data_IF_937868999784
#
_entry.id   IF_937868999784
#
_cell.length_a   1.000
_cell.length_b   1.000
_cell.length_c   1.000
_cell.angle_alpha   90.00
_cell.angle_beta   90.00
_cell.angle_gamma   90.00
#
_symmetry.space_group_name_H-M   'P 1'
#
loop_
_entity.id
_entity.type
_entity.pdbx_description
1 polymer ?
#
# COMPACT_ATOMS: atom_id res chain seq x y z
N UNK A 1 24.38 -9.30 73.06
CA UNK A 1 24.41 -7.70 72.84
C UNK A 1 25.55 -7.46 71.45
N UNK A 2 24.71 -6.56 70.70
CA UNK A 2 25.60 -6.00 69.30
C UNK A 2 25.64 -6.52 68.50
N UNK A 3 24.73 -7.00 67.34
CA UNK A 3 24.41 -6.59 66.25
C UNK A 3 25.56 -5.42 65.41
N UNK A 4 25.85 -6.38 64.31
CA UNK A 4 26.51 -5.37 63.07
C UNK A 4 25.86 -6.48 61.99
N UNK A 5 25.46 -5.67 61.16
CA UNK A 5 24.81 -5.27 59.97
C UNK A 5 25.66 -6.38 58.77
N UNK A 6 25.83 -7.14 57.98
CA UNK A 6 26.20 -7.14 56.80
C UNK A 6 25.02 -6.64 55.18
N UNK A 7 25.95 -6.08 54.58
CA UNK A 7 24.79 -5.61 53.73
C UNK A 7 24.19 -6.45 52.31
N UNK A 8 23.08 -6.94 52.33
CA UNK A 8 22.35 -7.66 51.42
C UNK A 8 22.92 -7.03 50.03
N UNK A 9 23.51 -7.79 49.20
CA UNK A 9 23.93 -7.21 47.76
C UNK A 9 22.85 -7.91 47.33
N UNK A 10 21.77 -6.93 46.17
CA UNK A 10 20.61 -7.90 45.83
C UNK A 10 21.81 -7.72 44.31
N UNK A 11 22.01 -9.45 43.52
CA UNK A 11 22.11 -10.05 42.14
C UNK A 11 20.96 -9.91 41.59
N UNK A 12 20.40 -8.64 41.07
CA UNK A 12 19.95 -9.00 39.57
C UNK A 12 20.62 -9.30 38.72
N UNK A 13 19.69 -11.11 38.52
CA UNK A 13 19.60 -11.37 37.50
C UNK A 13 19.28 -11.03 36.29
N UNK A 14 19.87 -10.54 35.54
CA UNK A 14 19.78 -9.96 34.31
C UNK A 14 19.44 -11.45 33.43
N UNK A 15 18.19 -11.22 33.06
CA UNK A 15 17.72 -12.28 32.22
C UNK A 15 17.94 -11.58 30.72
N UNK A 16 19.41 -11.86 30.57
CA UNK A 16 19.54 -11.86 29.19
C UNK A 16 18.73 -12.58 28.31
N UNK A 17 17.41 -12.21 28.06
CA UNK A 17 16.47 -12.80 26.73
C UNK A 17 17.39 -12.58 25.45
N UNK A 18 17.84 -13.42 25.32
CA UNK A 18 18.25 -13.87 23.10
C UNK A 18 17.21 -13.60 23.18
N UNK A 19 16.63 -12.69 22.48
CA UNK A 19 15.21 -12.43 21.43
C UNK A 19 15.95 -13.99 20.78
N UNK A 20 15.70 -14.84 20.55
CA UNK A 20 15.32 -15.56 19.07
C UNK A 20 14.81 -15.19 18.24
N UNK A 21 15.15 -13.56 17.80
CA UNK A 21 14.70 -13.69 16.26
C UNK A 21 14.78 -14.55 15.60
N UNK A 22 13.76 -15.41 15.27
CA UNK A 22 13.12 -16.28 14.21
C UNK A 22 13.39 -15.40 12.74
N UNK A 23 14.29 -15.98 12.33
CA UNK A 23 14.20 -15.70 10.90
C UNK A 23 12.85 -15.61 10.26
N UNK A 24 12.08 -14.35 10.65
CA UNK A 24 11.26 -14.47 9.81
C UNK A 24 11.63 -14.66 8.08
N UNK A 25 11.27 -15.55 7.68
CA UNK A 25 11.90 -16.00 6.07
C UNK A 25 10.66 -15.24 5.40
N UNK A 26 11.44 -14.51 4.15
CA UNK A 26 10.62 -13.82 3.42
C UNK A 26 9.40 -14.69 3.08
N UNK A 27 8.08 -14.23 2.93
CA UNK A 27 7.06 -15.20 2.26
C UNK A 27 7.50 -15.78 1.18
N UNK A 28 6.45 -16.28 0.39
CA UNK A 28 6.52 -16.83 -0.88
C UNK A 28 6.75 -16.12 -1.80
N UNK A 29 8.15 -16.35 -2.77
CA UNK A 29 8.40 -15.64 -3.91
C UNK A 29 6.89 -16.41 -4.99
N UNK A 30 6.04 -15.33 -5.98
CA UNK A 30 5.33 -16.33 -6.64
C UNK A 30 5.54 -15.74 -7.79
N UNK A 31 5.99 -16.24 -9.33
CA UNK A 31 6.60 -15.85 -10.34
C UNK A 31 5.35 -16.55 -11.44
N UNK A 32 4.94 -15.14 -11.69
CA UNK A 32 3.91 -15.10 -13.06
C UNK A 32 4.60 -14.43 -14.19
N UNK A 33 4.69 -15.63 -14.95
CA UNK A 33 5.31 -14.95 -16.37
C UNK A 33 5.47 -16.25 -17.07
N UNK A 34 6.07 -16.10 -18.48
CA UNK A 34 5.44 -16.88 -19.20
C UNK A 34 7.26 -17.91 -19.34
N UNK A 35 7.31 -19.25 -19.76
CA UNK A 35 8.00 -20.49 -18.89
C UNK A 35 9.72 -19.96 -19.30
N UNK A 36 10.03 -18.96 -20.30
CA UNK A 36 11.76 -18.67 -20.27
C UNK A 36 11.94 -17.75 -19.21
N UNK A 37 10.95 -16.63 -19.26
CA UNK A 37 10.82 -15.60 -18.00
C UNK A 37 11.37 -16.69 -16.31
N UNK A 38 10.46 -17.41 -15.87
CA UNK A 38 10.41 -17.95 -14.94
C UNK A 38 11.52 -19.30 -14.75
N UNK A 39 11.77 -20.41 -15.74
CA UNK A 39 12.94 -20.85 -15.34
C UNK A 39 14.57 -19.95 -15.71
N UNK A 40 14.19 -18.83 -16.53
CA UNK A 40 15.88 -17.88 -16.14
C UNK A 40 15.81 -17.43 -14.32
N UNK A 41 14.52 -16.95 -13.85
CA UNK A 41 14.71 -17.06 -12.48
C UNK A 41 15.37 -17.99 -11.66
N UNK A 42 14.46 -19.14 -12.19
CA UNK A 42 14.72 -20.48 -11.07
C UNK A 42 16.12 -20.82 -11.37
N UNK A 43 17.07 -20.75 -12.17
CA UNK A 43 17.69 -21.59 -12.64
C UNK A 43 19.12 -20.35 -11.93
N UNK A 44 18.17 -18.82 -12.00
CA UNK A 44 19.58 -18.07 -11.04
C UNK A 44 19.23 -18.18 -9.89
N UNK A 45 18.39 -18.55 -9.01
CA UNK A 45 17.94 -18.58 -7.88
C UNK A 45 19.32 -18.53 -6.40
N UNK A 46 20.29 -19.17 -7.33
CA UNK A 46 21.57 -19.73 -5.77
C UNK A 46 21.77 -18.30 -5.13
N UNK A 47 21.59 -18.30 -3.55
CA UNK A 47 21.78 -17.71 -3.21
C UNK A 47 20.90 -16.51 -2.33
N UNK A 48 19.85 -16.70 -3.46
CA UNK A 48 18.62 -15.81 -2.82
C UNK A 48 17.68 -16.43 -2.47
N UNK A 49 17.52 -15.14 -0.84
CA UNK A 49 16.18 -15.70 0.07
C UNK A 49 14.77 -15.64 -0.54
N UNK A 50 13.95 -17.04 -0.41
CA UNK A 50 12.45 -17.39 -1.21
C UNK A 50 12.40 -17.90 -2.93
N UNK A 51 13.54 -17.56 -3.32
CA UNK A 51 13.52 -17.60 -4.74
C UNK A 51 13.68 -19.38 -5.43
N UNK A 52 14.52 -19.98 -4.08
CA UNK A 52 14.82 -21.42 -4.33
C UNK A 52 13.54 -22.37 -4.41
N UNK A 53 12.38 -21.42 -3.16
CA UNK A 53 11.04 -22.13 -3.05
C UNK A 53 10.32 -21.17 -4.11
N UNK A 54 10.21 -20.64 -4.81
CA UNK A 54 9.50 -19.20 -5.69
C UNK A 54 8.56 -20.74 -6.21
N UNK A 55 7.19 -20.12 -6.13
CA UNK A 55 5.98 -20.61 -6.47
C UNK A 55 5.92 -20.08 -7.62
N UNK A 56 5.06 -21.54 -8.86
CA UNK A 56 4.84 -20.58 -10.34
C UNK A 56 3.00 -21.07 -10.35
N UNK A 57 2.66 -19.96 -10.99
CA UNK A 57 0.88 -20.26 -11.25
C UNK A 57 0.64 -21.59 -12.34
N UNK A 58 -0.18 -22.00 -11.86
CA UNK A 58 -0.61 -23.18 -12.74
C UNK A 58 -1.86 -22.16 -13.25
N UNK A 59 -2.06 -22.76 -15.05
CA UNK A 59 -1.01 -24.34 -15.69
C UNK A 59 0.07 -24.33 -15.75
N UNK A 60 0.79 -24.80 -14.79
CA UNK A 60 2.06 -24.63 -15.93
C UNK A 60 2.52 -25.96 -16.91
N UNK A 61 3.23 -25.69 -18.07
CA UNK A 61 3.55 -27.00 -18.47
C UNK A 61 4.07 -28.04 -17.20
N UNK A 62 4.42 -29.25 -17.27
CA UNK A 62 5.12 -29.93 -16.64
C UNK A 62 6.66 -29.55 -16.72
N UNK A 63 7.33 -29.16 -15.41
CA UNK A 63 8.68 -28.69 -14.99
C UNK A 63 9.27 -28.75 -14.02
N UNK A 64 10.40 -29.72 -13.80
CA UNK A 64 11.19 -30.05 -12.49
C UNK A 64 11.62 -29.28 -11.96
N UNK A 65 11.52 -28.13 -12.33
CA UNK A 65 11.71 -26.68 -12.26
C UNK A 65 11.03 -26.51 -10.83
N UNK A 66 9.97 -26.61 -11.37
CA UNK A 66 8.74 -25.98 -10.51
C UNK A 66 7.66 -27.50 -9.56
N UNK A 67 8.46 -28.39 -8.92
CA UNK A 67 7.90 -29.51 -8.82
C UNK A 67 6.08 -29.06 -8.23
N UNK A 68 4.89 -29.83 -8.06
CA UNK A 68 4.16 -29.71 -7.85
C UNK A 68 3.66 -29.08 -6.86
N UNK A 69 4.85 -28.97 -5.12
CA UNK A 69 4.42 -28.62 -4.21
C UNK A 69 5.05 -27.03 -4.01
N UNK A 70 5.24 -26.68 -5.55
CA UNK A 70 5.79 -24.86 -5.76
C UNK A 70 4.35 -24.58 -6.87
N UNK A 71 3.39 -25.30 -7.56
CA UNK A 71 2.51 -24.60 -8.14
C UNK A 71 0.97 -24.32 -7.63
N UNK A 72 0.91 -23.04 -7.75
CA UNK A 72 -0.76 -22.27 -7.13
C UNK A 72 -1.80 -22.16 -8.18
N UNK A 73 -2.58 -22.60 -7.80
CA UNK A 73 -4.20 -22.76 -8.29
C UNK A 73 -4.55 -21.49 -8.68
N UNK A 74 -5.66 -21.05 -9.29
CA UNK A 74 -5.28 -19.75 -9.88
C UNK A 74 -7.31 -19.92 -9.79
N UNK A 75 -7.84 -19.19 -9.31
CA UNK A 75 -9.15 -18.25 -9.41
C UNK A 75 -9.37 -16.83 -9.94
N UNK A 76 -9.94 -16.38 -11.39
CA UNK A 76 -10.32 -14.84 -11.04
C UNK A 76 -11.05 -14.60 -10.22
N UNK A 77 -11.00 -13.63 -9.78
CA UNK A 77 -11.48 -12.41 -8.71
C UNK A 77 -12.89 -12.19 -9.00
N UNK A 78 -13.20 -11.80 -10.44
CA UNK A 78 -14.10 -11.40 -11.06
C UNK A 78 -15.49 -12.36 -11.05
N UNK A 79 -15.20 -13.52 -11.30
CA UNK A 79 -16.20 -14.96 -11.28
C UNK A 79 -15.77 -16.02 -9.75
N UNK A 80 -15.11 -15.60 -8.85
CA UNK A 80 -14.90 -15.89 -7.62
C UNK A 80 -16.11 -14.68 -6.53
N UNK A 81 -15.87 -13.32 -6.75
CA UNK A 81 -17.16 -12.84 -6.03
C UNK A 81 -18.32 -12.88 -6.17
N UNK A 82 -18.83 -13.31 -6.97
CA UNK A 82 -20.24 -13.82 -7.75
C UNK A 82 -20.70 -15.26 -6.95
N UNK A 83 -19.84 -15.63 -6.46
CA UNK A 83 -20.33 -17.48 -5.94
C UNK A 83 -20.79 -16.69 -4.34
N UNK A 84 -21.31 -18.22 -4.09
CA UNK A 84 -22.34 -18.00 -2.59
C UNK A 84 -21.02 -18.22 -1.83
N UNK A 85 -20.96 -18.38 -0.27
CA UNK A 85 -20.01 -18.71 0.32
C UNK A 85 -19.49 -20.23 0.57
N UNK A 86 -20.69 -20.89 0.18
CA UNK A 86 -20.45 -22.44 0.23
C UNK A 86 -19.52 -22.30 -1.53
N UNK A 87 -20.48 -21.84 -2.33
CA UNK A 87 -19.77 -21.80 -3.60
C UNK A 87 -17.94 -21.23 -3.52
N UNK A 88 -17.34 -20.39 -3.02
CA UNK A 88 -16.25 -20.26 -3.04
C UNK A 88 -15.67 -21.18 -2.10
N UNK A 89 -16.13 -21.59 -1.25
CA UNK A 89 -14.92 -22.54 -0.16
C UNK A 89 -15.11 -23.76 -1.23
N UNK A 90 -15.90 -23.96 -2.11
CA UNK A 90 -15.63 -25.44 -3.05
C UNK A 90 -14.93 -25.33 -4.15
N UNK A 91 -15.21 -23.66 -4.90
CA UNK A 91 -13.63 -23.57 -5.41
C UNK A 91 -12.84 -23.54 -5.40
N UNK A 92 -12.52 -22.71 -4.44
CA UNK A 92 -10.89 -22.88 -3.42
C UNK A 92 -10.49 -24.71 -3.48
N UNK A 93 -11.50 -25.51 -2.67
CA UNK A 93 -10.57 -26.59 -2.48
C UNK A 93 -10.84 -27.51 -3.41
N UNK A 94 -11.55 -27.15 -4.74
CA UNK A 94 -11.31 -27.92 -6.06
C UNK A 94 -9.97 -27.91 -6.51
N UNK A 95 -9.47 -26.29 -6.52
CA UNK A 95 -8.36 -26.23 -7.21
C UNK A 95 -6.94 -26.72 -6.06
N UNK A 96 -7.23 -26.62 -4.94
CA UNK A 96 -6.58 -27.51 -3.83
C UNK A 96 -6.41 -28.78 -4.11
N UNK A 97 -7.65 -29.41 -4.74
CA UNK A 97 -7.54 -30.61 -4.64
C UNK A 97 -7.14 -31.08 -6.20
N UNK A 98 -6.53 -30.29 -6.55
CA UNK A 98 -6.01 -30.35 -8.70
C UNK A 98 -4.75 -31.23 -8.52
N UNK A 99 -4.42 -32.23 -8.89
CA UNK A 99 -3.29 -33.28 -8.92
C UNK A 99 -2.00 -32.23 -9.20
N UNK A 100 -2.30 -30.86 -10.33
CA UNK A 100 -0.67 -30.16 -10.07
C UNK A 100 -0.65 -28.96 -9.46
N UNK A 101 -1.41 -28.57 -8.33
CA UNK A 101 -1.57 -27.45 -7.65
C UNK A 101 -0.59 -28.12 -5.83
N UNK A 102 -0.04 -27.41 -5.38
CA UNK A 102 1.00 -27.45 -4.61
C UNK A 102 0.60 -27.01 -3.38
N UNK A 103 -0.46 -26.46 -2.76
CA UNK A 103 -0.95 -26.13 -1.55
C UNK A 103 -1.62 -24.87 -1.59
N UNK A 104 -1.17 -23.61 -2.62
CA UNK A 104 -1.81 -22.38 -2.51
C UNK A 104 -3.13 -22.05 -3.80
N UNK A 105 -4.29 -21.25 -3.24
CA UNK A 105 -4.60 -20.31 -4.57
C UNK A 105 -4.56 -19.42 -4.38
N UNK A 106 -4.39 -18.79 -5.68
CA UNK A 106 -4.48 -17.29 -6.14
C UNK A 106 -5.69 -17.00 -6.21
N UNK A 107 -6.10 -15.51 -5.86
CA UNK A 107 -7.18 -14.88 -6.29
C UNK A 107 -7.29 -13.56 -6.79
N UNK A 108 -7.31 -13.43 -8.48
CA UNK A 108 -6.36 -12.65 -8.98
C UNK A 108 -7.80 -11.22 -9.05
N UNK A 109 -6.94 -9.86 -9.32
CA UNK A 109 -7.66 -8.72 -9.85
C UNK A 109 -9.23 -8.60 -8.72
N UNK A 110 -8.44 -8.56 -6.98
CA UNK A 110 -9.23 -7.60 -6.11
C UNK A 110 -9.63 -6.20 -6.30
N UNK A 111 -10.60 -6.14 -7.04
CA UNK A 111 -11.63 -5.04 -7.01
C UNK A 111 -12.35 -4.11 -6.09
N UNK A 112 -11.69 -3.07 -5.61
CA UNK A 112 -13.01 -2.92 -4.35
C UNK A 112 -14.19 -2.39 -4.73
N UNK A 113 -14.55 -1.92 -6.11
CA UNK A 113 -16.00 -1.62 -6.39
C UNK A 113 -16.99 -3.24 -6.60
N UNK A 114 -16.20 -4.46 -6.77
CA UNK A 114 -16.70 -5.32 -6.81
C UNK A 114 -17.07 -6.25 -5.45
N UNK A 115 -16.42 -5.96 -4.48
CA UNK A 115 -16.53 -6.51 -3.19
C UNK A 115 -17.29 -5.36 -2.50
N UNK A 116 -18.50 -5.40 -2.58
CA UNK A 116 -19.91 -4.86 -1.99
C UNK A 116 -19.87 -5.29 -0.51
N UNK A 117 -20.07 -4.58 0.41
CA UNK A 117 -20.15 -4.57 1.75
C UNK A 117 -21.12 -6.46 2.42
N UNK A 118 -21.97 -6.60 1.21
CA UNK A 118 -22.64 -8.10 1.55
C UNK A 118 -21.77 -9.17 0.74
N UNK A 119 -21.18 -8.82 -0.12
CA UNK A 119 -19.74 -9.45 -0.81
C UNK A 119 -18.71 -9.86 -0.37
N UNK A 120 -18.37 -9.07 0.72
CA UNK A 120 -17.15 -9.04 1.87
C UNK A 120 -17.21 -9.85 2.89
N UNK A 121 -18.67 -9.69 3.45
CA UNK A 121 -19.79 -10.54 4.19
C UNK A 121 -19.56 -11.95 3.99
N UNK A 122 -20.07 -12.39 2.53
CA UNK A 122 -19.83 -13.92 2.10
C UNK A 122 -18.44 -14.31 1.93
N UNK A 123 -17.39 -13.27 1.12
CA UNK A 123 -16.31 -13.62 1.57
C UNK A 123 -15.51 -14.11 2.56
N UNK A 124 -15.90 -12.90 3.89
CA UNK A 124 -15.79 -13.40 5.83
C UNK A 124 -16.04 -15.26 5.80
N UNK A 125 -17.52 -15.43 5.46
CA UNK A 125 -18.43 -16.63 5.99
C UNK A 125 -17.59 -17.64 5.24
N UNK A 126 -17.12 -17.43 3.56
CA UNK A 126 -16.42 -18.66 3.40
C UNK A 126 -15.00 -18.88 3.98
N UNK A 127 -14.43 -17.41 4.26
CA UNK A 127 -13.08 -17.71 5.45
C UNK A 127 -13.16 -18.71 6.27
N UNK A 128 -14.29 -18.07 7.05
CA UNK A 128 -14.44 -18.92 8.41
C UNK A 128 -14.48 -20.38 8.00
N UNK A 129 -15.07 -20.70 7.17
CA UNK A 129 -15.35 -22.15 6.34
C UNK A 129 -14.85 -22.89 5.75
N UNK A 130 -13.67 -21.87 5.45
CA UNK A 130 -12.24 -22.93 5.11
C UNK A 130 -11.24 -23.04 5.93
N UNK A 131 -11.70 -22.44 7.30
CA UNK A 131 -10.78 -22.93 8.72
C UNK A 131 -9.57 -22.88 8.26
N UNK A 132 -8.28 -23.91 8.53
CA UNK A 132 -7.23 -23.91 8.08
C UNK A 132 -6.83 -23.06 7.06
N UNK A 133 -7.60 -23.96 5.70
CA UNK A 133 -6.76 -23.35 4.54
C UNK A 133 -7.18 -22.16 3.74
N UNK A 134 -7.93 -21.37 5.18
CA UNK A 134 -7.74 -19.88 4.44
C UNK A 134 -6.52 -19.11 4.50
N UNK A 135 -5.71 -19.78 5.14
CA UNK A 135 -4.14 -19.52 5.12
C UNK A 135 -3.43 -20.09 4.00
N UNK A 136 -3.83 -21.03 2.76
CA UNK A 136 -3.59 -20.81 1.58
C UNK A 136 -4.06 -20.12 0.15
N UNK A 137 -4.51 -19.21 0.71
CA UNK A 137 -5.12 -18.39 -0.13
C UNK A 137 -4.47 -17.31 -0.42
N UNK A 138 -4.14 -16.45 -1.50
CA UNK A 138 -3.20 -15.38 -1.69
C UNK A 138 -3.86 -14.86 -2.77
N UNK A 139 -4.21 -12.71 -2.21
CA UNK A 139 -4.86 -12.23 -3.23
C UNK A 139 -4.14 -11.45 -3.96
N UNK A 140 -4.22 -11.18 -5.19
CA UNK A 140 -3.97 -10.03 -5.75
C UNK A 140 -4.28 -9.05 -6.05
N UNK A 141 -4.28 -7.55 -5.56
CA UNK A 141 -4.75 -6.26 -5.52
C UNK A 141 -5.09 -5.65 -6.64
N UNK A 142 -6.01 -5.69 -7.18
CA UNK A 142 -5.79 -4.97 -8.27
C UNK A 142 -5.32 -3.61 -8.01
N UNK A 143 -5.22 -3.18 -9.23
CA UNK A 143 -3.74 -0.90 -9.13
C UNK A 143 -5.00 -0.38 -8.53
N UNK A 144 -6.32 -0.05 -8.85
CA UNK A 144 -7.03 0.50 -8.72
C UNK A 144 -7.50 0.34 -7.36
N UNK A 145 -7.70 -0.42 -6.69
CA UNK A 145 -7.62 -0.71 -4.79
C UNK A 145 -6.87 -0.52 -4.18
N UNK A 146 -5.55 -0.69 -5.14
CA UNK A 146 -3.77 -0.38 -4.57
C UNK A 146 -4.19 1.14 -4.05
N UNK A 147 -4.73 2.07 -5.20
CA UNK A 147 -5.00 3.76 -5.06
C UNK A 147 -5.76 3.95 -4.17
N UNK A 148 -6.95 3.48 -4.15
CA UNK A 148 -8.09 3.78 -3.26
C UNK A 148 -8.08 3.54 -1.68
N UNK A 149 -7.07 2.40 -1.33
CA UNK A 149 -6.83 2.22 -0.17
C UNK A 149 -5.80 3.41 0.47
N UNK A 150 -4.54 3.01 -0.56
CA UNK A 150 -3.30 3.69 -0.39
C UNK A 150 -3.21 5.94 -0.35
N UNK A 151 -3.89 6.18 -1.16
CA UNK A 151 -4.67 7.33 -1.36
C UNK A 151 -5.16 7.98 -0.16
N UNK A 152 -6.20 7.48 0.62
CA UNK A 152 -6.13 7.89 1.85
C UNK A 152 -5.73 8.46 3.14
N UNK A 153 -5.67 9.97 3.30
CA UNK A 153 -5.35 10.76 4.61
C UNK A 153 -5.18 9.19 5.65
N UNK A 154 -3.72 9.18 6.18
CA UNK A 154 -3.37 8.08 6.96
C UNK A 154 -4.27 8.30 8.27
N UNK A 155 -4.22 9.69 8.66
CA UNK A 155 -5.17 10.53 9.89
C UNK A 155 -6.17 10.11 10.08
N UNK A 156 -6.96 9.68 9.02
CA UNK A 156 -8.73 9.38 8.89
C UNK A 156 -8.68 7.78 8.69
N UNK A 157 -9.90 7.39 9.22
CA UNK A 157 -10.31 6.39 8.97
C UNK A 157 -10.51 5.61 7.58
N UNK A 158 -10.17 4.32 7.32
CA UNK A 158 -10.49 4.17 6.01
C UNK A 158 -12.22 4.43 5.81
N UNK A 159 -13.09 4.30 4.72
CA UNK A 159 -14.85 4.10 4.82
C UNK A 159 -14.69 2.68 5.37
N UNK A 160 -15.63 2.11 6.00
CA UNK A 160 -16.30 0.96 6.53
C UNK A 160 -15.70 0.10 5.29
N UNK A 161 -16.35 0.04 4.12
CA UNK A 161 -15.92 -1.08 3.09
C UNK A 161 -14.41 -1.18 2.89
N UNK A 162 -13.60 -0.05 2.48
CA UNK A 162 -12.80 -0.29 2.50
C UNK A 162 -11.76 -1.13 3.40
N UNK A 163 -12.14 -0.84 5.03
CA UNK A 163 -11.70 -0.98 6.18
C UNK A 163 -12.07 -2.60 6.11
N UNK A 164 -12.89 -3.20 5.94
CA UNK A 164 -13.69 -4.37 5.72
C UNK A 164 -12.98 -4.61 4.83
N UNK A 165 -12.71 -4.45 3.64
CA UNK A 165 -11.27 -4.96 2.84
C UNK A 165 -10.62 -5.47 3.40
N UNK A 166 -9.78 -4.56 3.95
CA UNK A 166 -8.35 -4.64 4.02
C UNK A 166 -8.61 -5.95 5.05
N UNK A 167 -9.12 -5.75 6.11
CA UNK A 167 -9.88 -6.64 7.09
C UNK A 167 -9.66 -8.17 6.84
N UNK A 168 -10.40 -8.47 5.38
CA UNK A 168 -10.96 -9.74 5.03
C UNK A 168 -9.69 -10.18 4.68
N UNK A 169 -9.00 -9.31 3.56
CA UNK A 169 -7.94 -9.86 2.91
C UNK A 169 -6.94 -10.22 3.83
N UNK A 170 -6.55 -9.45 4.81
CA UNK A 170 -5.71 -9.91 6.13
C UNK A 170 -5.60 -11.18 6.77
N UNK A 171 -7.04 -11.92 6.41
CA UNK A 171 -7.06 -13.63 6.84
C UNK A 171 -6.61 -14.30 6.23
N UNK A 172 -6.19 -13.72 5.03
CA UNK A 172 -5.44 -14.69 3.74
C UNK A 172 -3.92 -15.14 3.98
N UNK A 173 -3.36 -16.14 3.30
CA UNK A 173 -2.09 -16.39 3.80
C UNK A 173 -1.19 -15.11 3.28
N UNK A 174 -1.04 -14.93 1.98
CA UNK A 174 -0.61 -13.56 1.35
C UNK A 174 -1.27 -12.62 0.73
N UNK A 175 -1.09 -11.80 0.55
CA UNK A 175 -1.59 -10.36 -0.22
C UNK A 175 -0.78 -9.43 -0.89
N UNK A 176 -0.84 -9.45 -2.51
CA UNK A 176 0.22 -8.86 -3.59
C UNK A 176 -0.76 -7.54 -3.91
N UNK A 177 0.25 -5.94 -3.63
CA UNK A 177 -0.03 -5.12 -4.19
C UNK A 177 0.37 -4.91 -5.84
N UNK A 178 -0.52 -4.84 -6.83
CA UNK A 178 -0.35 -4.54 -8.35
C UNK A 178 -0.37 -3.33 -8.40
N UNK A 179 1.36 -2.50 -8.85
CA UNK A 179 1.82 -1.18 -9.00
C UNK A 179 2.09 -0.84 -10.35
N UNK A 180 0.75 -1.04 -11.11
CA UNK A 180 0.35 -0.45 -12.86
C UNK A 180 -1.08 0.28 -12.79
N UNK A 181 -1.03 0.90 -13.57
CA UNK A 181 -2.29 1.42 -14.26
C UNK A 181 -3.18 0.49 -15.62
N UNK A 182 -3.76 0.71 -15.73
CA UNK A 182 -4.22 0.07 -17.06
C UNK A 182 -3.69 -0.11 -17.76
N UNK A 183 -3.35 -1.20 -19.02
CA UNK A 183 -2.25 -1.73 -20.00
C UNK A 183 -0.78 -1.65 -19.16
N UNK A 184 -0.33 -2.26 -17.87
CA UNK A 184 0.89 -2.49 -17.71
C UNK A 184 1.47 -1.26 -17.44
N UNK A 185 1.00 -0.26 -17.15
CA UNK A 185 2.13 1.06 -17.08
C UNK A 185 2.56 0.99 -15.28
N UNK A 186 3.66 1.25 -15.51
CA UNK A 186 3.90 1.00 -13.54
C UNK A 186 3.72 2.70 -12.64
N UNK A 187 2.99 2.84 -12.11
CA UNK A 187 3.52 3.95 -10.99
C UNK A 187 4.08 4.49 -11.25
N UNK A 188 4.18 6.17 -10.94
CA UNK A 188 5.41 6.99 -10.51
C UNK A 188 5.92 6.84 -9.21
N UNK A 189 7.22 7.58 -8.71
CA UNK A 189 7.52 7.52 -7.92
C UNK A 189 6.75 8.06 -6.61
N UNK A 190 6.31 8.80 -6.95
CA UNK A 190 5.40 9.51 -5.82
C UNK A 190 4.38 8.92 -5.17
N UNK A 191 4.09 8.19 -6.44
CA UNK A 191 2.55 7.52 -5.92
C UNK A 191 2.54 6.26 -5.52
N UNK A 192 4.00 5.42 -5.88
CA UNK A 192 4.16 3.42 -5.27
C UNK A 192 4.58 4.59 -3.55
N UNK A 193 5.44 5.27 -3.52
CA UNK A 193 6.05 5.59 -2.00
C UNK A 193 4.64 6.19 -1.35
N UNK A 194 3.83 6.92 -1.61
CA UNK A 194 2.29 7.07 -0.60
C UNK A 194 1.62 6.01 -1.03
N UNK A 195 1.34 5.03 -2.01
CA UNK A 195 0.29 4.09 -2.06
C UNK A 195 0.73 2.96 -0.77
N UNK A 196 1.80 2.83 -0.92
CA UNK A 196 2.47 1.42 -0.31
C UNK A 196 2.48 1.61 1.08
N UNK A 197 2.87 3.20 1.11
CA UNK A 197 2.51 3.76 2.48
C UNK A 197 1.92 3.79 3.24
N UNK A 198 0.65 3.92 2.23
CA UNK A 198 -0.79 4.00 3.29
C UNK A 198 -1.25 2.51 3.72
N UNK A 199 -0.92 1.65 2.37
CA UNK A 199 -0.66 -0.04 2.95
C UNK A 199 -0.60 -0.33 3.92
N UNK A 200 0.74 0.04 3.87
CA UNK A 200 1.72 -1.02 5.53
C UNK A 200 1.17 0.17 6.25
N UNK A 201 0.63 0.97 6.29
CA UNK A 201 0.01 1.99 7.80
C UNK A 201 -1.58 1.18 7.81
N UNK A 202 -1.81 0.79 7.21
CA UNK A 202 -3.48 -0.19 7.25
C UNK A 202 -3.43 -1.21 7.49
N UNK A 203 -2.33 -2.07 7.22
CA UNK A 203 -2.16 -3.65 7.15
C UNK A 203 -2.24 -3.94 8.72
N UNK A 204 -2.66 -4.91 9.24
CA UNK A 204 -2.51 -5.13 10.57
C UNK A 204 -1.23 -5.83 11.03
N UNK A 205 -0.25 -4.99 12.30
CA UNK A 205 0.72 -5.19 12.54
C UNK A 205 1.39 -6.81 12.66
N UNK A 206 0.64 -7.61 13.11
CA UNK A 206 0.92 -9.21 13.23
C UNK A 206 1.09 -9.86 11.99
N UNK A 207 0.67 -8.56 11.07
CA UNK A 207 0.63 -9.47 9.90
C UNK A 207 1.31 -9.39 8.54
N UNK A 208 2.23 -8.11 8.87
CA UNK A 208 3.42 -7.25 8.65
C UNK A 208 3.77 -8.10 7.25
N UNK A 209 4.26 -9.23 7.43
CA UNK A 209 4.90 -10.08 6.88
C UNK A 209 4.64 -11.07 5.25
N UNK A 210 2.66 -10.76 5.51
CA UNK A 210 1.93 -11.83 4.43
C UNK A 210 1.54 -10.26 3.43
N UNK A 211 2.09 -9.29 3.80
CA UNK A 211 1.72 -8.04 2.57
C UNK A 211 2.91 -8.04 1.60
N UNK A 212 2.89 -7.99 0.20
CA UNK A 212 3.81 -8.00 -0.74
C UNK A 212 3.49 -6.75 -1.58
N UNK A 213 4.32 -6.87 -3.01
CA UNK A 213 4.24 -6.55 -3.88
C UNK A 213 4.50 -6.90 -5.14
N UNK A 214 4.15 -6.99 -6.18
CA UNK A 214 3.68 -7.39 -7.90
C UNK A 214 4.97 -6.62 -8.35
N UNK A 215 5.67 -7.23 -9.00
CA UNK A 215 6.59 -6.28 -9.80
C UNK A 215 6.44 -6.83 -11.38
N UNK A 216 6.12 -6.63 -12.22
CA UNK A 216 5.93 -7.10 -13.99
C UNK A 216 6.30 -6.66 -14.64
N UNK A 217 6.80 -6.73 -16.13
CA UNK A 217 7.55 -6.12 -17.05
C UNK A 217 7.29 -4.50 -17.22
N UNK A 218 8.32 -3.54 -17.72
CA UNK A 218 8.40 -2.69 -17.65
C UNK A 218 7.28 -2.39 -19.24
N UNK A 219 6.27 -1.35 -19.46
CA UNK A 219 5.36 -0.69 -20.37
C UNK A 219 5.92 0.76 -19.89
N UNK A 220 5.61 1.28 -21.58
CA UNK A 220 5.86 2.49 -21.56
C UNK A 220 7.86 2.49 -21.28
N UNK A 221 7.96 3.67 -21.95
CA UNK A 221 9.63 3.75 -21.94
C UNK A 221 10.54 3.41 -20.70
N UNK A 222 9.83 3.02 -19.63
CA UNK A 222 10.56 2.71 -18.19
C UNK A 222 11.24 1.59 -18.03
N UNK A 223 12.13 1.33 -17.21
CA UNK A 223 13.02 0.05 -17.19
C UNK A 223 12.73 -0.78 -16.07
N UNK A 224 12.71 -2.03 -16.20
CA UNK A 224 12.89 -2.92 -14.58
C UNK A 224 13.35 -2.03 -13.32
N UNK A 225 14.33 -1.54 -13.94
CA UNK A 225 15.43 -1.36 -12.89
C UNK A 225 14.72 0.41 -12.52
N UNK A 226 14.32 0.80 -13.18
CA UNK A 226 14.02 2.17 -12.42
C UNK A 226 12.21 1.81 -11.43
N UNK A 227 11.32 0.84 -11.95
CA UNK A 227 10.29 0.16 -11.12
C UNK A 227 11.01 -0.40 -9.91
N UNK A 228 12.00 -0.83 -9.87
CA UNK A 228 12.83 -1.15 -8.21
C UNK A 228 13.18 -0.25 -7.44
N UNK A 229 13.60 1.00 -8.44
CA UNK A 229 14.10 2.05 -7.83
C UNK A 229 13.03 2.80 -7.30
N UNK A 230 11.97 2.70 -7.76
CA UNK A 230 10.64 4.04 -7.62
C UNK A 230 9.75 3.03 -6.24
N UNK A 231 10.06 1.76 -6.23
CA UNK A 231 9.37 0.79 -4.95
C UNK A 231 10.28 1.41 -3.77
N UNK A 232 11.76 1.26 -4.14
CA UNK A 232 12.80 1.21 -3.08
C UNK A 232 13.15 2.77 -2.73
N UNK A 233 12.20 3.78 -2.98
CA UNK A 233 12.80 4.82 -2.42
C UNK A 233 11.62 5.14 -1.20
N UNK A 234 10.72 4.28 -0.74
CA UNK A 234 10.05 4.72 0.68
C UNK A 234 10.48 3.10 1.89
N UNK A 235 10.56 3.46 2.93
CA UNK A 235 10.83 2.64 3.74
C UNK A 235 9.48 1.32 3.41
N UNK A 236 8.32 1.83 3.28
CA UNK A 236 7.43 0.79 3.10
C UNK A 236 7.84 0.06 1.86
N UNK A 237 8.20 0.55 0.75
CA UNK A 237 8.12 0.00 -0.21
C UNK A 237 9.70 -1.30 0.06
N UNK A 238 10.54 -0.69 0.77
CA UNK A 238 11.91 -1.62 1.02
C UNK A 238 11.30 -2.81 1.79
N UNK A 239 10.41 -2.46 2.81
CA UNK A 239 10.00 -3.31 3.55
C UNK A 239 9.08 -4.56 3.03
N UNK A 240 8.22 -3.75 1.71
CA UNK A 240 7.27 -4.94 1.22
C UNK A 240 8.19 -5.55 0.46
N UNK A 241 9.84 -5.03 -0.23
CA UNK A 241 10.17 -6.01 -0.81
C UNK A 241 10.91 -7.16 0.65
N UNK A 242 11.25 -7.13 0.96
CA UNK A 242 12.18 -7.20 2.41
C UNK A 242 10.71 -8.44 2.88
N UNK A 243 9.81 -8.63 2.45
CA UNK A 243 8.82 -10.23 2.59
C UNK A 243 8.34 -10.80 1.25
N UNK A 244 9.66 -10.52 0.52
CA UNK A 244 9.44 -11.31 -0.86
C UNK A 244 8.33 -10.89 -1.63
N UNK A 245 9.04 -9.91 -3.13
CA UNK A 245 8.21 -9.92 -4.60
C UNK A 245 7.85 -11.07 -5.74
N UNK A 246 6.54 -10.59 -5.95
CA UNK A 246 6.13 -11.48 -6.91
C UNK A 246 6.79 -10.96 -8.07
N UNK A 247 6.80 -11.94 -9.15
CA UNK A 247 7.02 -11.26 -10.39
C UNK A 247 5.70 -11.06 -11.30
N UNK A 248 5.53 -10.31 -12.56
CA UNK A 248 3.99 -10.75 -13.23
C UNK A 248 4.34 -10.54 -14.60
N UNK A 249 3.80 -10.99 -15.81
CA UNK A 249 3.51 -10.53 -17.48
C UNK A 249 4.97 -11.02 -17.56
N UNK A 250 5.74 -11.37 -17.02
CA UNK A 250 7.60 -12.00 -17.66
C UNK A 250 7.33 -12.55 -18.84
N UNK A 251 7.64 -12.30 -19.77
CA UNK A 251 7.75 -13.08 -20.94
C UNK A 251 9.18 -13.86 -22.05
N UNK A 252 10.48 -12.78 -22.15
CA UNK A 252 11.04 -13.67 -22.35
C UNK A 252 12.13 -13.84 -21.02
N UNK A 253 13.73 -14.94 -21.34
CA UNK A 253 14.48 -15.01 -20.74
C UNK A 253 15.31 -14.15 -20.09
N UNK A 254 15.51 -13.41 -20.61
CA UNK A 254 16.01 -11.57 -21.02
C UNK A 254 15.17 -11.02 -19.58
N UNK A 255 14.14 -11.15 -19.67
CA UNK A 255 13.22 -9.96 -18.82
C UNK A 255 13.27 -10.79 -16.92
N UNK A 256 13.40 -11.71 -17.43
CA UNK A 256 13.82 -13.26 -15.99
C UNK A 256 14.69 -12.92 -15.68
N UNK A 257 16.03 -12.49 -16.35
CA UNK A 257 17.39 -12.17 -15.73
C UNK A 257 17.20 -10.63 -15.29
N UNK A 258 16.69 -9.83 -16.04
CA UNK A 258 16.72 -9.03 -14.96
C UNK A 258 16.16 -8.44 -14.02
N UNK A 259 14.54 -9.23 -14.02
CA UNK A 259 13.98 -8.65 -12.81
C UNK A 259 15.06 -9.49 -11.74
N UNK A 260 15.83 -10.82 -11.70
CA UNK A 260 16.62 -11.34 -11.25
C UNK A 260 17.89 -10.41 -10.36
N UNK A 261 18.14 -9.93 -11.59
CA UNK A 261 19.34 -8.84 -11.44
C UNK A 261 19.00 -7.65 -9.97
N UNK A 262 17.77 -7.18 -10.16
CA UNK A 262 17.04 -6.32 -9.68
C UNK A 262 16.75 -6.99 -8.38
N UNK A 263 16.38 -7.76 -8.02
CA UNK A 263 16.32 -8.78 -6.99
C UNK A 263 17.66 -8.97 -6.32
N UNK A 264 18.99 -9.40 -6.80
CA UNK A 264 20.41 -9.59 -5.81
C UNK A 264 20.85 -8.19 -5.70
N UNK A 265 20.22 -7.07 -6.29
CA UNK A 265 20.83 -5.58 -6.15
C UNK A 265 19.82 -4.97 -4.80
N UNK A 266 18.67 -5.49 -4.96
CA UNK A 266 18.19 -5.46 -3.36
C UNK A 266 19.26 -6.06 -2.18
N UNK A 267 18.88 -7.18 -2.75
CA UNK A 267 19.35 -8.47 -1.10
C UNK A 267 20.44 -7.83 -0.72
N UNK A 268 21.31 -7.22 -2.02
CA UNK A 268 22.73 -7.25 -1.26
C UNK A 268 22.98 -5.71 0.05
N UNK A 269 22.01 -4.84 -0.40
CA UNK A 269 21.42 -3.51 0.21
C UNK A 269 19.95 -2.73 -0.06
N UNK A 270 19.83 -3.77 1.60
CA UNK A 270 17.95 -3.50 1.02
C UNK A 270 17.78 -2.49 2.26
N UNK A 271 18.65 -1.76 3.00
CA UNK A 271 18.26 -0.05 3.25
C UNK A 271 18.70 1.09 2.60
N UNK A 272 19.48 0.39 1.34
CA UNK A 272 19.89 1.60 0.09
C UNK A 272 19.29 2.35 -0.24
N UNK A 273 19.32 3.26 -0.77
CA UNK A 273 18.23 4.43 -1.17
C UNK A 273 18.48 4.96 -2.51
N UNK A 274 17.90 4.70 -3.64
CA UNK A 274 18.22 4.67 -4.66
C UNK A 274 18.91 5.71 -5.28
N UNK A 275 19.82 6.14 -6.55
CA UNK A 275 19.90 7.39 -7.24
C UNK A 275 18.23 8.69 -6.57
N UNK A 276 18.82 9.64 -6.92
CA UNK A 276 17.45 10.21 -6.66
C UNK A 276 16.96 10.47 -5.33
N UNK A 277 17.18 9.79 -4.41
CA UNK A 277 16.86 9.93 -2.45
C UNK A 277 15.54 9.19 -2.87
N UNK A 278 15.50 9.54 -1.11
CA UNK A 278 14.04 8.81 -0.84
C UNK A 278 12.77 9.75 -1.04
N UNK A 279 11.85 8.83 -1.37
CA UNK A 279 10.74 9.84 -2.05
C UNK A 279 9.80 10.69 -0.98
N UNK A 280 10.21 12.04 -1.10
CA UNK A 280 9.63 13.03 0.24
C UNK A 280 8.07 12.58 0.25
N UNK A 281 7.70 12.18 1.24
CA UNK A 281 6.17 11.75 2.08
C UNK A 281 5.76 12.77 2.89
N UNK A 282 4.77 14.01 1.97
CA UNK A 282 4.51 14.61 3.37
C UNK A 282 3.74 13.82 4.54
N UNK A 283 4.19 14.81 5.64
CA UNK A 283 3.32 13.97 7.19
C UNK A 283 2.02 14.50 7.46
N UNK A 284 1.42 14.65 6.87
CA UNK A 284 0.22 15.69 6.71
C UNK A 284 0.47 16.96 7.87
N UNK A 285 -0.21 17.68 8.03
CA UNK A 285 -0.29 19.48 8.31
C UNK A 285 0.35 20.36 7.46
N UNK A 286 1.29 21.32 7.84
CA UNK A 286 1.37 22.57 7.14
C UNK A 286 0.65 23.15 6.30
N UNK A 287 -0.90 23.40 6.94
CA UNK A 287 -1.67 24.02 5.82
C UNK A 287 -2.08 25.02 7.53
N UNK A 288 -2.19 26.34 7.32
CA UNK A 288 -2.22 27.05 8.53
C UNK A 288 -3.15 29.09 7.70
N UNK A 289 -4.01 28.50 8.47
CA UNK A 289 -4.62 30.44 8.39
C UNK A 289 -4.16 31.43 8.84
N UNK A 290 -3.23 31.85 8.96
CA UNK A 290 -2.57 33.05 9.61
C UNK A 290 -3.17 34.36 9.42
N UNK A 291 -3.04 34.88 11.34
CA UNK A 291 -3.19 36.49 11.02
C UNK A 291 -4.64 36.77 10.39
N UNK A 292 -5.79 36.28 10.64
CA UNK A 292 -7.05 36.58 10.25
C UNK A 292 -8.12 37.28 11.13
N UNK A 293 -8.38 38.40 11.32
CA UNK A 293 -9.20 39.02 11.92
C UNK A 293 -10.80 38.16 12.24
N UNK A 294 -11.55 38.40 13.42
CA UNK A 294 -12.97 37.77 13.07
C UNK A 294 -13.61 38.68 12.50
N UNK A 295 -13.44 39.62 12.42
CA UNK A 295 -13.82 40.79 11.55
C UNK A 295 -13.41 41.46 10.47
N UNK A 296 -13.50 41.45 9.03
CA UNK A 296 -12.73 41.84 8.06
C UNK A 296 -13.42 42.78 6.94
N UNK A 297 -12.81 43.89 6.94
CA UNK A 297 -13.11 45.04 5.70
C UNK A 297 -13.48 43.97 4.37
N UNK A 298 -14.55 44.90 3.58
CA UNK A 298 -14.15 44.17 2.21
C UNK A 298 -12.55 44.40 1.41
N UNK A 299 -12.18 43.69 0.65
CA UNK A 299 -11.05 43.42 -0.01
C UNK A 299 -9.94 43.64 1.24
N UNK A 300 -10.05 43.03 2.15
CA UNK A 300 -9.16 42.88 3.32
C UNK A 300 -8.21 41.33 2.90
N UNK A 301 -7.03 41.35 3.22
CA UNK A 301 -6.19 40.42 3.19
C UNK A 301 -5.88 39.36 3.82
N UNK A 302 -6.23 37.89 3.48
CA UNK A 302 -6.07 36.82 4.35
C UNK A 302 -4.55 36.27 4.21
N UNK A 303 -4.01 35.86 5.12
CA UNK A 303 -2.41 35.45 5.05
C UNK A 303 -3.11 33.59 4.98
N UNK A 304 -2.65 32.92 4.18
CA UNK A 304 -2.77 31.07 3.98
C UNK A 304 -0.94 30.39 4.14
N UNK A 305 -0.50 30.04 5.05
CA UNK A 305 0.83 29.12 4.69
C UNK A 305 0.72 27.81 4.59
N UNK A 306 1.16 27.54 3.75
CA UNK A 306 1.38 26.10 2.87
C UNK A 306 3.10 26.15 3.20
N UNK A 307 3.20 25.20 4.31
CA UNK A 307 4.86 24.55 4.48
C UNK A 307 4.62 23.32 3.59
N UNK A 308 3.91 22.91 2.55
CA UNK A 308 4.72 21.48 1.86
C UNK A 308 4.01 21.96 0.48
N UNK A 309 4.44 20.94 -0.60
CA UNK A 309 4.15 20.85 -1.83
C UNK A 309 2.70 20.51 -2.06
N UNK A 310 1.83 21.06 -2.88
CA UNK A 310 0.41 20.62 -3.52
C UNK A 310 -0.30 21.60 -3.94
N UNK A 311 -1.78 21.25 -4.17
CA UNK A 311 -2.65 22.37 -4.56
C UNK A 311 -3.44 22.62 -3.14
N UNK A 312 -3.30 23.71 -3.18
CA UNK A 312 -4.18 24.73 -1.68
C UNK A 312 -5.35 24.92 -2.85
N UNK A 313 -6.57 25.10 -2.27
CA UNK A 313 -7.84 25.90 -2.51
C UNK A 313 -8.59 26.86 -1.66
N UNK A 314 -8.40 27.96 -1.84
CA UNK A 314 -9.50 29.09 -0.46
C UNK A 314 -10.08 29.11 -1.10
N UNK A 315 -11.48 29.02 -0.53
CA UNK A 315 -12.74 28.57 -0.52
C UNK A 315 -13.53 30.15 0.28
N UNK A 316 -14.41 30.83 -0.12
CA UNK A 316 -15.53 31.37 0.88
C UNK A 316 -16.78 30.87 0.69
N UNK A 317 -17.70 31.14 1.93
CA UNK A 317 -18.63 30.44 1.63
C UNK A 317 -19.50 30.81 3.04
N UNK A 318 -20.23 32.08 2.19
CA UNK A 318 -21.34 32.82 3.21
C UNK A 318 -22.24 32.06 4.34
N UNK A 319 -22.66 31.95 5.70
CA UNK A 319 -23.32 30.94 6.05
C UNK A 319 -24.60 30.90 5.69
N UNK A 320 -25.07 29.56 5.06
CA UNK A 320 -26.37 29.43 4.25
C UNK A 320 -26.17 29.70 2.77
N UNK A 321 -25.23 30.03 2.76
CA UNK A 321 -24.97 30.01 0.79
C UNK A 321 -23.90 29.65 0.52
N UNK A 322 -24.23 29.49 -1.35
CA UNK A 322 -23.21 29.04 -1.82
C UNK A 322 -22.06 29.24 -1.59
N UNK A 323 -20.79 28.27 -1.54
CA UNK A 323 -19.20 28.16 -2.02
C UNK A 323 -18.84 29.13 -2.92
N UNK A 324 -17.61 29.84 -2.99
CA UNK A 324 -16.77 30.39 -4.08
C UNK A 324 -15.50 30.41 -3.54
N UNK A 325 -14.85 29.94 -4.67
CA UNK A 325 -13.69 30.06 -4.93
C UNK A 325 -12.62 31.37 -5.01
N UNK A 326 -11.78 31.58 -4.37
CA UNK A 326 -11.54 33.28 -3.80
C UNK A 326 -9.34 33.03 -4.26
N UNK A 327 -9.02 32.30 -4.78
CA UNK A 327 -7.67 31.50 -4.98
C UNK A 327 -7.15 30.31 -5.15
N UNK A 328 -6.33 29.80 -5.71
CA UNK A 328 -5.56 28.93 -5.77
C UNK A 328 -3.70 29.20 -5.67
N UNK A 329 -3.43 28.18 -4.28
CA UNK A 329 -1.65 27.84 -4.38
C UNK A 329 -1.03 26.68 -4.75
N UNK A 330 -0.40 27.04 -5.71
CA UNK A 330 0.32 25.61 -6.40
C UNK A 330 1.92 25.27 -5.67
N UNK A 331 2.52 26.69 -4.71
CA UNK A 331 4.03 26.30 -4.10
C UNK A 331 3.77 26.36 -2.76
N UNK A 332 4.55 25.85 -2.11
CA UNK A 332 4.80 26.56 -0.65
C UNK A 332 5.23 27.58 -0.28
N UNK A 333 5.24 28.21 0.71
CA UNK A 333 5.18 29.25 1.48
C UNK A 333 3.94 30.01 2.22
N UNK A 334 4.39 31.67 2.32
CA UNK A 334 3.33 32.06 2.55
C UNK A 334 2.31 33.44 1.87
N UNK A 335 1.34 33.40 1.65
CA UNK A 335 0.43 33.45 0.51
C UNK A 335 -0.71 34.84 0.72
N UNK A 336 -0.80 36.25 0.42
CA UNK A 336 -1.75 37.22 0.87
C UNK A 336 -2.97 36.81 -0.23
N UNK A 337 -3.99 36.38 0.30
CA UNK A 337 -5.04 36.27 -0.58
C UNK A 337 -6.09 37.24 -0.34
N UNK A 338 -6.37 38.37 -1.43
CA UNK A 338 -7.63 39.28 -1.21
C UNK A 338 -8.93 38.49 -1.12
N UNK A 339 -9.78 39.21 -0.42
CA UNK A 339 -11.32 38.90 -0.29
C UNK A 339 -12.10 39.90 -1.36
N UNK A 340 -12.43 39.01 -1.83
CA UNK A 340 -13.26 39.61 -3.22
C UNK A 340 -14.05 40.77 -2.28
N UNK A 341 -14.17 41.62 -3.42
CA UNK A 341 -14.74 43.35 -3.14
C UNK A 341 -16.26 43.51 -2.68
N UNK A 342 -16.81 42.53 -3.67
CA UNK A 342 -18.08 42.33 -4.29
C UNK A 342 -19.02 41.47 -2.86
N UNK A 343 -17.97 41.16 -2.24
CA UNK A 343 -18.66 39.99 -0.84
C UNK A 343 -19.90 40.80 0.18
N UNK A 344 -20.79 40.56 0.08
CA UNK A 344 -22.14 41.30 0.49
C UNK A 344 -21.40 41.07 2.37
N UNK A 345 -22.33 42.09 3.02
CA UNK A 345 -21.39 42.36 4.35
C UNK A 345 -22.36 41.02 5.20
N UNK A 346 -21.73 40.33 6.06
CA UNK A 346 -22.54 39.17 7.25
C UNK A 346 -21.57 38.15 7.44
N UNK A 347 -21.58 37.02 7.90
CA UNK A 347 -21.09 35.91 8.51
C UNK A 347 -20.54 34.65 7.20
N UNK A 348 -19.73 34.46 7.30
CA UNK A 348 -18.55 33.69 6.07
C UNK A 348 -17.64 32.10 6.70
N UNK A 349 -17.38 31.20 6.11
CA UNK A 349 -16.31 30.14 6.49
C UNK A 349 -15.41 30.49 5.76
N UNK A 350 -14.24 31.26 5.82
CA UNK A 350 -13.16 30.76 5.33
C UNK A 350 -12.49 29.50 5.61
N UNK A 351 -12.14 28.36 4.27
CA UNK A 351 -11.68 27.15 4.36
C UNK A 351 -10.87 27.18 3.25
N UNK A 352 -9.66 26.64 3.85
CA UNK A 352 -8.26 26.44 2.87
C UNK A 352 -8.21 25.15 2.93
N UNK A 353 -8.21 24.31 1.59
CA UNK A 353 -7.99 22.84 1.64
C UNK A 353 -6.74 22.38 0.35
N UNK A 354 -5.75 21.92 1.50
CA UNK A 354 -4.53 21.67 0.25
C UNK A 354 -4.44 19.77 0.56
N UNK A 355 -4.56 19.44 -1.07
CA UNK A 355 -4.33 18.08 -1.86
C UNK A 355 -2.86 18.48 -1.76
N UNK A 356 -2.56 16.89 -2.13
CA UNK A 356 -0.86 16.54 -2.54
C UNK A 356 -0.47 15.80 -1.71
N UNK A 357 0.30 14.44 -2.59
CA UNK A 357 0.98 13.22 -1.57
C UNK A 357 -0.37 12.30 -0.99
N UNK A 358 -1.52 12.21 -1.74
CA UNK A 358 -2.41 11.37 -0.72
C UNK A 358 -2.90 12.09 0.58
N UNK A 359 -2.69 13.14 0.89
CA UNK A 359 -2.76 13.60 2.41
C UNK A 359 -3.88 15.25 2.11
N UNK A 360 -4.76 15.26 2.42
CA UNK A 360 -5.72 16.87 2.41
C UNK A 360 -5.25 17.21 3.54
N UNK A 361 -5.11 18.28 4.03
CA UNK A 361 -4.91 18.82 4.83
C UNK A 361 -6.01 20.28 4.80
N UNK A 362 -6.72 20.60 5.79
CA UNK A 362 -8.00 21.57 6.10
C UNK A 362 -7.52 22.64 7.27
N UNK A 363 -8.35 23.86 6.58
CA UNK A 363 -7.76 24.75 7.74
C UNK A 363 -9.13 25.92 8.18
N UNK A 364 -9.82 25.80 8.91
CA UNK A 364 -10.65 26.60 8.18
C UNK A 364 -10.92 27.65 9.47
N UNK A 365 -11.60 29.33 8.98
CA UNK A 365 -12.11 30.00 10.40
C UNK A 365 -13.33 30.55 9.64
N UNK A 366 -13.92 31.01 10.92
CA UNK A 366 -15.27 31.82 10.61
C UNK A 366 -14.77 33.77 10.78
N UNK A 367 -15.39 33.98 9.84
CA UNK A 367 -15.25 35.90 9.61
C UNK A 367 -16.68 36.28 9.46
N UNK A 368 -16.57 37.47 9.81
CA UNK A 368 -17.63 38.80 9.67
C UNK A 368 -17.40 39.14 8.58
N UNK A 369 -17.86 39.50 7.37
CA UNK A 369 -17.10 41.19 6.29
C UNK A 369 -18.11 42.17 6.81
N UNK A 370 -17.55 42.92 6.72
CA UNK A 370 -17.98 44.60 7.06
C UNK A 370 -17.60 45.50 5.71
N UNK A 371 -18.39 46.54 5.82
CA UNK A 371 -18.17 47.43 4.74
C UNK A 371 -16.79 47.94 4.78
#
# INVERSE_FOLDING_TARGET
MLSRTVPAVCACLAVVGVASTAATGAGPVIVYGQHDAANAIHDGHARLTGISTAYRQAPAREDARYPRARRVGKLRGREFVTLSAQGMVSAVRRELAQRDVGGLVAIDEIEAPRYTPERLATLRQAMAMLGPDASRLVFYVAPGTVGQVGRVDRRRPLSAHLSQLVSTLSQGGHTYLALYHGGAVPFGRDEMARDLTGWRHRWPGDRASTLHVTIGPPRGNVRIAEIWHRIRASDAGRALLLNGPASYGLATRTDGLRWLTQYRTFERAPAAVPPGGAARLAVGGGLKILRTPAVMRRGSRVVVSVARPGRAVVLLTPVGGRRRRIAAITRPGSHRIQLPGDSRPGRYVLKVILSGDGLRDIAQRRIRIIK
#
